data_IF_872623459390
#
_entry.id   IF_872623459390
#
_cell.length_a   1.000
_cell.length_b   1.000
_cell.length_c   1.000
_cell.angle_alpha   90.00
_cell.angle_beta   90.00
_cell.angle_gamma   90.00
#
_symmetry.space_group_name_H-M   'P 1'
#
loop_
_entity.id
_entity.type
_entity.pdbx_description
1 polymer ?
#
# COMPACT_ATOMS: atom_id res chain seq x y z
N UNK A 1 -17.66 -11.88 -38.36
CA UNK A 1 -17.33 -10.74 -37.51
C UNK A 1 -17.84 -10.92 -35.74
N UNK A 2 -17.29 -11.62 -35.21
CA UNK A 2 -17.81 -11.59 -33.63
C UNK A 2 -17.55 -10.26 -33.13
N UNK A 3 -18.38 -9.53 -32.63
CA UNK A 3 -18.08 -8.57 -31.76
C UNK A 3 -17.82 -8.90 -30.19
N UNK A 4 -17.23 -8.40 -30.22
CA UNK A 4 -16.29 -8.96 -28.69
C UNK A 4 -16.99 -7.90 -27.64
N UNK A 5 -17.62 -8.19 -27.12
CA UNK A 5 -18.62 -7.08 -25.80
C UNK A 5 -17.08 -7.67 -24.50
N UNK A 6 -16.55 -6.03 -24.98
CA UNK A 6 -15.78 -5.60 -24.00
C UNK A 6 -16.81 -5.25 -22.43
N UNK A 7 -16.83 -6.09 -21.65
CA UNK A 7 -17.89 -6.15 -20.31
C UNK A 7 -17.13 -5.82 -19.55
N UNK A 8 -16.51 -4.52 -19.45
CA UNK A 8 -16.05 -4.20 -18.16
C UNK A 8 -16.97 -3.01 -17.62
N UNK A 9 -17.84 -4.07 -16.53
CA UNK A 9 -18.44 -3.11 -15.00
C UNK A 9 -17.84 -1.99 -15.05
N UNK A 10 -17.73 -0.88 -15.43
CA UNK A 10 -16.95 0.25 -15.04
C UNK A 10 -17.76 0.87 -13.27
N UNK A 11 -17.84 -0.17 -12.71
CA UNK A 11 -18.77 0.36 -11.43
C UNK A 11 -18.15 1.08 -10.14
N UNK A 12 -18.58 2.44 -10.12
CA UNK A 12 -18.35 3.60 -9.14
C UNK A 12 -18.07 3.13 -7.97
N UNK A 13 -19.18 1.72 -7.36
CA UNK A 13 -18.69 1.01 -5.84
C UNK A 13 -17.41 0.32 -5.52
N UNK A 14 -16.89 -0.29 -6.89
CA UNK A 14 -15.10 -0.46 -6.79
C UNK A 14 -14.22 0.21 -6.49
N UNK A 15 -13.97 1.55 -6.92
CA UNK A 15 -13.29 2.56 -6.73
C UNK A 15 -13.59 3.10 -5.20
N UNK A 16 -14.59 2.76 -4.76
CA UNK A 16 -15.06 3.11 -3.12
C UNK A 16 -14.50 2.22 -2.18
N UNK A 17 -14.66 0.87 -3.00
CA UNK A 17 -14.20 -0.09 -1.73
C UNK A 17 -12.10 -0.19 -1.98
N UNK A 18 -11.51 -0.30 -3.01
CA UNK A 18 -10.42 -0.26 -3.50
C UNK A 18 -9.69 0.84 -2.12
N UNK A 19 -10.20 2.30 -2.36
CA UNK A 19 -9.73 3.48 -1.51
C UNK A 19 -9.80 3.11 0.10
N UNK A 20 -11.22 2.18 0.18
CA UNK A 20 -11.36 2.12 1.89
C UNK A 20 -10.61 0.93 2.36
N UNK A 21 -9.98 0.34 1.30
CA UNK A 21 -8.99 -0.83 1.98
C UNK A 21 -7.40 -0.17 1.65
N UNK A 22 -7.41 0.61 1.11
CA UNK A 22 -6.14 1.34 1.29
C UNK A 22 -6.15 2.37 2.43
N UNK A 23 -7.08 3.00 3.09
CA UNK A 23 -7.25 3.48 4.30
C UNK A 23 -7.44 2.64 5.47
N UNK A 24 -7.99 1.36 5.23
CA UNK A 24 -7.99 0.54 6.46
C UNK A 24 -6.66 -0.15 6.35
N UNK A 25 -5.67 -0.43 5.66
CA UNK A 25 -4.02 -0.56 5.34
C UNK A 25 -3.13 0.71 6.32
N UNK A 26 -3.77 1.54 5.94
CA UNK A 26 -2.86 3.29 6.39
C UNK A 26 -3.27 2.90 7.60
N UNK A 27 -4.52 2.99 8.16
CA UNK A 27 -4.86 3.00 9.92
C UNK A 27 -4.06 2.03 10.04
N UNK A 28 -4.07 0.55 9.98
CA UNK A 28 -3.51 -0.66 10.19
C UNK A 28 -1.98 -0.81 10.60
N UNK A 29 -1.23 0.02 9.60
CA UNK A 29 0.35 0.41 9.92
C UNK A 29 0.58 1.31 10.50
N UNK A 30 -0.19 2.20 10.71
CA UNK A 30 -0.22 3.44 11.42
C UNK A 30 -0.33 2.76 13.54
N UNK A 31 -0.99 1.30 13.59
CA UNK A 31 -0.69 1.04 14.76
C UNK A 31 0.02 -0.07 15.06
N UNK A 32 1.38 -0.44 14.06
CA UNK A 32 2.16 -1.58 14.34
C UNK A 32 3.23 -1.00 15.23
N UNK A 33 3.49 -1.36 16.46
CA UNK A 33 5.02 -0.53 17.20
C UNK A 33 5.94 -1.14 17.00
N UNK A 34 7.11 -1.03 16.94
CA UNK A 34 8.41 -1.43 16.82
C UNK A 34 8.83 -2.56 17.74
N UNK A 35 8.16 -2.34 19.14
CA UNK A 35 8.36 -3.96 20.31
C UNK A 35 7.11 -5.05 19.97
N UNK A 36 6.59 -4.87 19.10
CA UNK A 36 5.51 -5.91 18.31
C UNK A 36 6.55 -6.90 17.82
N UNK A 37 6.98 -8.28 18.19
CA UNK A 37 7.59 -9.31 17.40
C UNK A 37 7.27 -9.96 16.30
N UNK A 38 6.25 -9.41 15.71
CA UNK A 38 5.40 -9.63 14.77
C UNK A 38 5.33 -8.53 13.32
N UNK A 39 6.16 -6.99 13.94
CA UNK A 39 6.30 -6.19 13.45
C UNK A 39 6.48 -6.23 11.87
N UNK A 40 7.50 -6.98 12.05
CA UNK A 40 8.27 -6.82 10.72
C UNK A 40 7.17 -7.59 9.64
N UNK A 41 6.72 -9.12 9.70
CA UNK A 41 5.73 -10.07 8.90
C UNK A 41 4.44 -8.91 8.54
N UNK A 42 4.05 -7.90 9.75
CA UNK A 42 2.39 -7.13 9.98
C UNK A 42 2.97 -6.16 8.62
N UNK A 43 3.79 -5.56 8.77
CA UNK A 43 4.34 -4.40 7.52
C UNK A 43 4.42 -4.93 6.25
N UNK A 44 5.07 -6.18 6.25
CA UNK A 44 5.15 -6.86 4.88
C UNK A 44 4.09 -7.38 4.48
N UNK A 45 3.14 -7.76 5.71
CA UNK A 45 1.79 -8.31 4.81
C UNK A 45 1.06 -7.02 3.96
N UNK A 46 0.79 -6.28 5.04
CA UNK A 46 -0.15 -4.88 4.74
C UNK A 46 0.64 -3.87 3.68
N UNK A 47 2.33 -4.40 3.55
CA UNK A 47 2.83 -3.53 1.92
C UNK A 47 2.02 -4.52 0.78
N UNK A 48 2.22 -5.94 1.22
CA UNK A 48 1.88 -6.80 -0.13
C UNK A 48 0.56 -6.77 -0.52
N UNK A 49 -0.60 -6.26 0.81
CA UNK A 49 -2.31 -6.17 0.42
C UNK A 49 -1.94 -4.63 -0.19
N UNK A 50 -0.99 -3.88 0.03
CA UNK A 50 -1.25 -2.24 -0.51
C UNK A 50 -0.89 -2.32 -2.42
N UNK A 51 0.26 -3.26 -2.55
CA UNK A 51 0.56 -3.57 -3.62
C UNK A 51 -0.81 -4.08 -4.87
N UNK A 52 -0.98 -5.08 -3.92
CA UNK A 52 -2.49 -5.73 -4.95
C UNK A 52 -3.46 -5.04 -4.99
N UNK A 53 -3.68 -4.23 -4.27
CA UNK A 53 -5.08 -2.86 -4.41
C UNK A 53 -4.45 -2.11 -5.54
N UNK A 54 -3.17 -1.71 -5.54
CA UNK A 54 -2.31 -0.49 -6.40
C UNK A 54 -2.17 -0.96 -7.69
N UNK A 55 -2.36 -2.52 -7.75
CA UNK A 55 -2.60 -3.04 -9.04
C UNK A 55 -3.25 -3.39 -9.43
N UNK A 56 -4.41 -3.84 -8.85
CA UNK A 56 -5.94 -4.08 -9.49
C UNK A 56 -6.72 -2.49 -9.60
N UNK A 57 -6.20 -1.31 -9.19
CA UNK A 57 -6.93 -0.74 -9.38
C UNK A 57 -6.75 0.00 -11.12
N UNK A 58 -8.12 -0.02 -11.78
CA UNK A 58 -7.71 0.78 -13.22
C UNK A 58 -7.36 1.83 -13.13
N UNK A 59 -6.53 1.48 -14.49
CA UNK A 59 -5.65 2.87 -15.26
C UNK A 59 -6.83 4.45 -15.35
N UNK A 60 -8.21 4.03 -15.77
CA UNK A 60 -8.99 5.16 -16.34
C UNK A 60 -9.76 5.11 -15.03
N UNK A 61 -9.67 4.87 -13.69
CA UNK A 61 -9.70 5.29 -12.11
C UNK A 61 -9.63 5.84 -11.40
N UNK A 62 -7.85 6.38 -11.56
CA UNK A 62 -6.40 6.97 -10.76
C UNK A 62 -7.53 7.94 -10.69
N UNK A 63 -6.94 8.18 -9.64
CA UNK A 63 -7.54 9.67 -9.21
C UNK A 63 -6.24 10.84 -8.97
N UNK A 64 -6.76 11.91 -10.23
CA UNK A 64 -5.65 12.86 -10.30
C UNK A 64 -5.55 13.69 -9.29
N UNK A 65 -6.31 13.62 -7.98
CA UNK A 65 -6.09 13.88 -6.61
C UNK A 65 -6.62 13.76 -6.04
N UNK A 66 -6.21 13.18 -4.57
CA UNK A 66 -7.31 13.60 -3.43
C UNK A 66 -7.30 13.95 -2.35
N UNK A 67 -7.04 15.28 -2.48
CA UNK A 67 -7.48 16.19 -1.60
C UNK A 67 -7.24 17.74 -2.53
N UNK A 68 -7.89 18.80 -2.61
CA UNK A 68 -7.88 19.86 -3.65
C UNK A 68 -7.34 20.76 -3.96
N UNK A 69 -5.28 20.53 -3.44
CA UNK A 69 -4.76 21.24 -3.48
C UNK A 69 -3.20 20.42 -3.12
N UNK A 70 -3.46 19.07 -3.17
CA UNK A 70 -2.04 17.95 -3.60
C UNK A 70 -2.11 17.38 -4.50
N UNK A 71 -1.18 16.84 -5.50
CA UNK A 71 -0.56 16.42 -6.66
C UNK A 71 -0.31 15.00 -5.68
N UNK A 72 -1.40 13.80 -6.52
CA UNK A 72 -1.18 12.64 -6.25
C UNK A 72 0.37 12.33 -6.72
N UNK A 73 0.78 11.62 -6.09
CA UNK A 73 2.67 10.67 -6.77
C UNK A 73 1.98 9.69 -7.97
N UNK A 74 2.15 9.17 -8.79
CA UNK A 74 2.30 8.76 -10.06
C UNK A 74 1.77 7.18 -9.19
N UNK A 75 1.04 6.23 -10.15
CA UNK A 75 1.12 4.80 -9.79
C UNK A 75 2.06 4.15 -9.22
N UNK A 76 3.02 4.35 -10.19
CA UNK A 76 4.45 3.22 -10.26
C UNK A 76 4.98 4.04 -9.13
N UNK A 77 4.89 5.23 -8.70
CA UNK A 77 6.00 5.54 -7.87
C UNK A 77 5.37 4.71 -6.39
N UNK A 78 4.20 4.64 -6.06
CA UNK A 78 2.98 4.23 -5.05
C UNK A 78 3.55 2.59 -4.98
N UNK A 79 3.39 2.29 -5.93
CA UNK A 79 3.83 0.59 -6.32
C UNK A 79 5.21 0.82 -5.79
N UNK A 80 6.20 1.47 -6.08
CA UNK A 80 8.11 1.30 -6.27
C UNK A 80 7.65 1.30 -4.21
N UNK A 81 6.98 3.00 -3.66
CA UNK A 81 7.42 2.22 -2.01
C UNK A 81 6.61 1.14 -1.58
N UNK A 82 5.76 1.04 -1.58
CA UNK A 82 5.14 -0.28 -1.46
C UNK A 82 5.95 -1.68 -1.34
N UNK A 83 6.49 -2.07 -2.80
CA UNK A 83 7.54 -2.85 -2.53
C UNK A 83 8.93 -2.74 -2.05
N UNK A 84 8.88 -1.63 -2.07
CA UNK A 84 10.17 -0.94 -1.14
C UNK A 84 10.51 -1.87 0.37
N UNK A 85 8.80 -0.82 0.87
CA UNK A 85 9.02 -1.22 2.47
C UNK A 85 8.23 -2.70 2.78
N UNK A 86 7.79 -3.69 1.35
CA UNK A 86 8.15 -5.10 1.60
C UNK A 86 9.48 -5.92 1.58
N UNK A 87 10.37 -5.20 0.64
CA UNK A 87 11.60 -5.89 0.43
C UNK A 87 12.27 -5.66 1.97
N UNK A 88 11.97 -5.00 2.58
CA UNK A 88 13.03 -4.27 3.35
C UNK A 88 12.42 -5.27 4.87
N UNK A 89 11.36 -5.06 5.36
CA UNK A 89 10.47 -5.93 6.05
C UNK A 89 10.66 -7.24 5.71
N UNK A 90 10.31 -7.89 4.82
CA UNK A 90 11.04 -9.31 4.49
C UNK A 90 12.33 -9.94 4.88
N UNK A 91 13.11 -8.65 4.44
CA UNK A 91 14.53 -8.88 4.73
C UNK A 91 14.78 -9.11 6.30
N UNK A 92 14.57 -8.05 6.96
CA UNK A 92 14.09 -8.04 8.46
C UNK A 92 13.92 -9.80 8.71
N UNK A 93 12.55 -9.88 8.71
CA UNK A 93 11.96 -10.88 9.14
C UNK A 93 12.87 -12.21 8.88
N UNK A 94 13.83 -12.71 8.08
CA UNK A 94 14.62 -13.68 7.80
C UNK A 94 15.85 -13.73 8.89
N UNK A 95 16.05 -12.69 9.70
CA UNK A 95 17.46 -12.29 10.57
C UNK A 95 16.71 -12.85 11.83
N UNK A 96 16.78 -14.24 12.26
CA UNK A 96 16.50 -14.76 13.56
C UNK A 96 17.41 -13.78 14.28
N UNK A 97 18.67 -13.42 14.36
CA UNK A 97 19.49 -12.62 15.63
C UNK A 97 19.14 -11.14 15.50
N UNK A 98 18.87 -10.68 14.53
CA UNK A 98 18.62 -8.98 14.41
C UNK A 98 17.37 -8.14 15.34
N UNK A 99 18.06 -7.59 16.56
CA UNK A 99 16.89 -6.81 16.97
C UNK A 99 16.18 -5.92 16.37
N UNK A 100 15.05 -5.88 16.22
CA UNK A 100 14.14 -4.59 15.04
C UNK A 100 14.17 -3.30 15.63
N UNK A 101 15.40 -2.67 15.05
CA UNK A 101 15.74 -1.37 15.52
C UNK A 101 14.66 -0.34 15.06
N UNK A 102 14.42 0.69 16.24
CA UNK A 102 13.82 1.45 16.17
C UNK A 102 13.63 2.19 14.70
N UNK A 103 15.28 2.73 14.47
CA UNK A 103 15.29 3.25 12.97
C UNK A 103 15.16 2.82 11.76
N UNK A 104 14.65 1.60 11.23
CA UNK A 104 14.75 0.13 10.62
C UNK A 104 13.05 0.00 10.53
N UNK A 105 12.90 0.14 11.74
CA UNK A 105 10.91 0.14 12.11
C UNK A 105 10.22 1.89 11.20
N UNK A 106 11.23 2.68 11.79
CA UNK A 106 10.33 3.90 11.60
C UNK A 106 10.60 3.84 9.87
N UNK A 107 11.45 4.10 9.38
CA UNK A 107 12.42 3.88 7.94
C UNK A 107 11.18 3.05 6.90
N UNK A 108 11.18 2.39 6.90
CA UNK A 108 9.98 0.75 6.66
C UNK A 108 8.65 1.51 6.72
N UNK A 109 7.58 1.93 8.12
CA UNK A 109 6.53 2.69 8.47
C UNK A 109 6.49 3.39 7.89
N UNK A 110 7.27 4.67 8.04
CA UNK A 110 7.08 5.93 6.92
C UNK A 110 6.98 5.55 5.75
N UNK A 111 7.85 4.83 4.67
CA UNK A 111 7.70 4.43 3.20
C UNK A 111 6.35 3.97 2.85
N UNK A 112 6.46 3.34 4.26
CA UNK A 112 4.82 2.50 3.68
C UNK A 112 3.46 3.28 3.48
N UNK A 113 3.51 4.31 5.10
CA UNK A 113 2.46 5.25 5.56
C UNK A 113 2.45 6.01 4.27
N UNK A 114 3.76 6.81 3.53
CA UNK A 114 3.51 7.59 2.21
C UNK A 114 3.06 6.67 1.45
N UNK A 115 3.31 6.18 1.66
CA UNK A 115 2.19 5.17 -0.10
C UNK A 115 0.92 4.76 -0.02
N UNK A 116 0.72 4.98 1.76
CA UNK A 116 -0.95 5.04 1.48
C UNK A 116 -1.74 6.39 2.08
N UNK A 117 -0.92 7.14 2.66
CA UNK A 117 -1.13 8.24 2.78
C UNK A 117 -2.71 9.33 2.01
N UNK A 118 -2.62 9.38 0.54
CA UNK A 118 -3.17 9.70 -0.53
C UNK A 118 -4.39 9.10 -0.14
N UNK A 119 -4.32 8.08 0.28
CA UNK A 119 -6.19 7.85 0.62
C UNK A 119 -6.63 7.62 2.19
N UNK A 120 -5.81 7.92 2.91
CA UNK A 120 -6.17 8.15 4.60
C UNK A 120 -7.48 8.49 4.64
#
# INVERSE_FOLDING_TARGET
MKKSVSSFPTDPTQVSTVSKALRELYRNARHIYHSDPYAAARLARIADQAEYFLQAWPEEQWPTSLHSQQPLPSRHVLLAWAANAKRDAIAFSLQPESAWSYAHWRRITTTLLAALAPFS
#
